data_IF_021074583046
#
_entry.id   IF_021074583046
#
_cell.length_a   1.000
_cell.length_b   1.000
_cell.length_c   1.000
_cell.angle_alpha   90.00
_cell.angle_beta   90.00
_cell.angle_gamma   90.00
#
_symmetry.space_group_name_H-M   'P 1'
#
loop_
_entity.id
_entity.type
_entity.pdbx_description
1 polymer ?
#
# COMPACT_ATOMS: atom_id res chain seq x y z
N UNK A 1 6.16 2.82 11.73
CA UNK A 1 6.31 2.00 9.83
C UNK A 1 5.49 2.66 9.09
N UNK A 2 4.00 2.31 9.74
CA UNK A 2 3.23 2.65 9.23
C UNK A 2 2.50 3.80 9.15
N UNK A 3 2.82 4.72 10.60
CA UNK A 3 2.83 6.48 10.27
C UNK A 3 2.95 7.50 9.18
N UNK A 4 4.44 6.58 8.96
CA UNK A 4 5.05 7.29 7.44
C UNK A 4 4.49 7.35 6.19
N UNK A 5 3.77 5.93 5.96
CA UNK A 5 3.22 5.61 4.76
C UNK A 5 1.81 6.71 4.74
N UNK A 6 1.52 6.47 5.66
CA UNK A 6 -0.27 7.21 6.36
C UNK A 6 0.29 9.39 6.15
N UNK A 7 1.21 9.60 6.77
CA UNK A 7 2.05 10.71 6.55
C UNK A 7 2.04 11.23 5.09
N UNK A 8 2.97 10.44 4.13
CA UNK A 8 3.25 10.52 3.13
C UNK A 8 1.71 10.52 1.88
N UNK A 9 0.82 9.81 1.73
CA UNK A 9 -0.42 9.81 1.67
C UNK A 9 -0.88 11.06 2.06
N UNK A 10 -1.54 11.50 3.33
CA UNK A 10 -1.62 12.82 3.49
C UNK A 10 -1.61 13.63 2.92
N UNK A 11 0.24 14.23 3.20
CA UNK A 11 0.93 15.15 2.56
C UNK A 11 0.92 15.21 1.19
N UNK A 12 0.81 13.93 0.37
CA UNK A 12 0.51 14.30 -1.15
C UNK A 12 -1.22 14.06 -1.65
N UNK A 13 -2.13 14.19 -0.46
CA UNK A 13 -3.57 14.57 -0.75
C UNK A 13 -3.86 15.79 -0.30
N UNK A 14 -3.17 16.06 0.65
CA UNK A 14 -3.29 17.32 1.24
C UNK A 14 -2.70 18.92 0.30
N UNK A 15 -1.50 18.32 -0.33
CA UNK A 15 -0.93 19.10 -1.13
C UNK A 15 -1.90 19.16 -2.74
N UNK A 16 -2.54 17.99 -3.36
CA UNK A 16 -3.33 18.03 -4.12
C UNK A 16 -4.57 18.94 -3.44
N UNK A 17 -5.27 18.95 -2.81
CA UNK A 17 -6.36 19.43 -2.26
C UNK A 17 -6.17 20.95 -2.01
N UNK A 18 -5.11 21.46 -1.38
CA UNK A 18 -4.76 22.78 -1.22
C UNK A 18 -4.12 23.37 -2.86
N UNK A 19 -3.68 22.87 -3.62
CA UNK A 19 -4.00 22.75 -4.85
C UNK A 19 -5.21 23.21 -5.44
N UNK A 20 -5.71 22.34 -5.71
CA UNK A 20 -7.24 22.41 -5.93
C UNK A 20 -8.36 23.53 -5.30
N UNK A 21 -8.54 23.30 -4.18
CA UNK A 21 -9.38 24.44 -3.23
C UNK A 21 -8.83 25.95 -2.51
N UNK A 22 -7.66 26.07 -2.71
CA UNK A 22 -6.74 27.40 -2.24
C UNK A 22 -6.70 28.47 -3.30
N UNK A 23 -7.58 28.24 -4.53
CA UNK A 23 -7.27 28.96 -6.03
C UNK A 23 -5.67 29.59 -5.92
N UNK A 24 -5.40 28.89 -6.46
CA UNK A 24 -3.95 29.80 -7.53
C UNK A 24 -4.21 30.69 -8.45
N UNK A 25 -3.54 31.74 -8.20
CA UNK A 25 -3.70 32.61 -9.41
C UNK A 25 -3.29 31.98 -10.82
N UNK A 26 -4.17 32.54 -11.77
CA UNK A 26 -4.53 31.75 -13.08
C UNK A 26 -2.84 32.24 -13.51
N UNK A 27 -2.51 30.62 -13.73
CA UNK A 27 -1.28 30.51 -14.40
C UNK A 27 0.29 30.24 -13.44
N UNK A 28 -0.34 30.08 -12.25
CA UNK A 28 0.68 29.36 -11.12
C UNK A 28 0.12 27.57 -10.75
N UNK A 29 -0.69 26.85 -11.58
CA UNK A 29 -1.36 25.76 -10.90
C UNK A 29 -0.24 25.00 -12.41
N UNK A 30 0.76 24.57 -11.90
CA UNK A 30 1.17 22.94 -11.94
C UNK A 30 0.28 21.67 -12.13
N UNK A 31 -0.59 21.82 -13.19
CA UNK A 31 -1.37 20.57 -13.45
C UNK A 31 -0.94 19.53 -13.36
N UNK A 32 0.41 18.87 -14.28
CA UNK A 32 1.40 17.95 -14.33
C UNK A 32 1.83 17.34 -12.93
N UNK A 33 2.31 18.50 -11.86
CA UNK A 33 2.42 18.13 -10.85
C UNK A 33 1.44 18.06 -10.06
N UNK A 34 -0.22 18.54 -9.72
CA UNK A 34 -1.30 18.17 -9.16
C UNK A 34 -1.31 15.93 -9.46
N UNK A 35 -0.95 16.07 -11.14
CA UNK A 35 -1.85 14.89 -11.08
C UNK A 35 -0.85 13.53 -10.86
N UNK A 36 0.84 13.96 -10.96
CA UNK A 36 1.68 13.17 -10.19
C UNK A 36 1.47 13.27 -8.71
N UNK A 37 1.09 14.24 -8.09
CA UNK A 37 0.94 13.88 -6.87
C UNK A 37 -0.42 13.07 -6.26
N UNK A 38 -1.07 13.18 -7.11
CA UNK A 38 -2.43 12.29 -7.24
C UNK A 38 -1.96 10.86 -7.44
N UNK A 39 -1.29 10.71 -8.35
CA UNK A 39 -0.58 9.15 -8.72
C UNK A 39 -0.11 8.42 -7.56
N UNK A 40 0.74 9.50 -6.86
CA UNK A 40 1.56 8.84 -6.22
C UNK A 40 0.63 8.54 -4.92
N UNK A 41 -0.36 9.40 -3.89
CA UNK A 41 -1.54 9.67 -3.25
C UNK A 41 -2.19 7.82 -3.49
N UNK A 42 -2.83 7.77 -4.77
CA UNK A 42 -3.30 6.40 -4.86
C UNK A 42 -2.39 5.20 -5.02
N UNK A 43 -0.96 4.99 -5.44
CA UNK A 43 -0.01 4.38 -4.89
C UNK A 43 0.05 3.98 -3.82
N UNK A 44 0.69 5.03 -2.80
CA UNK A 44 0.78 4.76 -1.54
C UNK A 44 -0.38 3.80 -1.07
N UNK A 45 -1.83 4.44 -1.25
CA UNK A 45 -3.30 3.85 -0.48
C UNK A 45 -3.13 2.09 -0.96
N UNK A 46 -2.96 2.57 -2.11
CA UNK A 46 -3.21 0.76 -2.57
C UNK A 46 -1.66 -0.34 -2.08
N UNK A 47 -0.20 0.70 -1.43
CA UNK A 47 0.47 0.06 -0.89
C UNK A 47 -0.31 -0.12 0.76
N UNK A 48 -0.63 0.77 1.56
CA UNK A 48 -1.25 0.89 2.60
C UNK A 48 -2.26 -0.59 2.88
N UNK A 49 -3.24 -0.87 1.90
CA UNK A 49 -4.39 -1.80 2.14
C UNK A 49 -4.02 -2.75 1.38
N UNK A 50 -2.87 -2.73 0.57
CA UNK A 50 -2.52 -3.92 0.32
C UNK A 50 -1.26 -4.83 0.66
N UNK A 51 -0.21 -4.24 1.47
CA UNK A 51 0.60 -4.93 2.27
C UNK A 51 0.24 -4.69 3.28
N UNK A 52 0.13 -3.08 4.37
CA UNK A 52 0.66 -3.29 5.75
C UNK A 52 -0.81 -3.79 6.15
N UNK A 53 -2.02 -3.76 6.14
CA UNK A 53 -3.51 -4.33 6.80
C UNK A 53 -3.04 -5.47 6.55
N UNK A 54 -2.64 -6.18 5.64
CA UNK A 54 -2.60 -7.38 5.39
C UNK A 54 -1.30 -8.15 6.06
N UNK A 55 -0.22 -7.58 6.24
CA UNK A 55 0.71 -8.16 7.24
C UNK A 55 0.24 -8.02 9.17
N UNK A 56 -0.34 -7.39 9.37
CA UNK A 56 -1.40 -7.43 10.41
C UNK A 56 -2.70 -8.17 10.62
N UNK A 57 -3.23 -8.20 9.17
CA UNK A 57 -4.35 -9.17 9.56
C UNK A 57 -3.85 -10.53 9.48
N UNK A 58 -2.66 -11.11 8.96
CA UNK A 58 -1.93 -12.35 8.99
C UNK A 58 -1.65 -12.55 10.60
N UNK A 59 -1.06 -11.66 11.64
CA UNK A 59 -0.97 -11.75 12.97
C UNK A 59 -2.07 -12.48 13.41
N UNK A 60 -3.22 -11.37 13.12
CA UNK A 60 -4.73 -11.57 14.05
C UNK A 60 -5.13 -12.96 13.43
N UNK A 61 -5.00 -13.46 12.68
CA UNK A 61 -5.52 -14.36 12.10
C UNK A 61 -4.78 -15.79 12.65
N UNK A 62 -3.91 -15.21 13.22
CA UNK A 62 -2.76 -16.52 13.45
C UNK A 62 -2.94 -16.27 14.54
N UNK A 63 -3.83 -15.46 15.88
CA UNK A 63 -4.31 -15.85 17.29
C UNK A 63 -5.69 -16.80 17.56
N UNK A 64 -6.52 -15.90 15.78
CA UNK A 64 -7.74 -16.92 15.50
C UNK A 64 -7.76 -18.38 15.68
N UNK A 65 -6.45 -18.90 14.56
CA UNK A 65 -6.26 -20.45 14.59
C UNK A 65 -5.71 -20.95 15.54
N UNK A 66 -5.20 -20.75 16.88
CA UNK A 66 -4.41 -20.92 18.01
C UNK A 66 -6.19 -20.59 18.99
N UNK A 67 -6.74 -20.40 18.42
CA UNK A 67 -8.31 -20.33 19.77
C UNK A 67 -8.32 -19.27 20.54
N UNK A 68 -7.16 -18.27 20.08
CA UNK A 68 -7.15 -17.08 20.88
C UNK A 68 -8.00 -15.96 20.11
N UNK A 69 -8.85 -15.40 20.66
CA UNK A 69 -9.55 -13.82 20.29
C UNK A 69 -9.94 -14.31 18.93
N UNK A 70 -10.63 -15.18 19.31
CA UNK A 70 -11.57 -15.63 17.67
C UNK A 70 -12.34 -14.57 17.63
N UNK A 71 -13.34 -13.81 18.31
CA UNK A 71 -14.37 -12.43 17.95
C UNK A 71 -13.70 -11.84 17.12
N UNK A 72 -12.27 -11.27 17.60
CA UNK A 72 -11.27 -10.81 17.55
C UNK A 72 -11.03 -10.57 15.73
N UNK A 73 -10.23 -11.96 15.54
CA UNK A 73 -10.07 -12.66 14.28
C UNK A 73 -11.24 -12.78 13.29
N UNK A 74 -13.03 -12.76 13.52
CA UNK A 74 -13.74 -12.86 12.78
C UNK A 74 -14.20 -11.95 12.46
N UNK A 75 -14.10 -10.52 13.19
CA UNK A 75 -14.28 -8.84 12.95
C UNK A 75 -13.19 -8.67 12.08
N UNK A 76 -11.80 -9.21 12.18
CA UNK A 76 -10.70 -8.29 11.32
C UNK A 76 -10.33 -9.22 9.87
N UNK A 77 -11.49 -10.32 10.03
CA UNK A 77 -11.91 -11.06 8.40
C UNK A 77 -12.73 -10.18 7.53
N UNK A 78 -13.99 -9.69 8.41
CA UNK A 78 -14.73 -8.88 7.58
C UNK A 78 -14.50 -7.63 6.92
N UNK A 79 -13.56 -7.19 7.70
CA UNK A 79 -12.99 -5.85 7.23
C UNK A 79 -11.59 -6.35 6.45
N UNK A 80 -10.90 -7.23 5.95
CA UNK A 80 -9.93 -7.77 5.42
C UNK A 80 -10.95 -8.01 3.95
N UNK A 81 -12.14 -8.59 4.32
CA UNK A 81 -12.48 -8.62 2.68
C UNK A 81 -13.20 -7.32 2.38
N UNK A 82 -13.60 -6.33 3.02
CA UNK A 82 -13.69 -4.87 2.73
C UNK A 82 -12.49 -4.03 1.82
N UNK A 83 -11.49 -4.04 2.47
CA UNK A 83 -10.35 -3.60 2.31
C UNK A 83 -10.03 -4.37 0.94
N UNK A 84 -10.23 -5.63 0.51
CA UNK A 84 -10.12 -5.99 -0.77
C UNK A 84 -10.72 -5.05 -2.09
N UNK A 85 -12.05 -4.94 -1.83
CA UNK A 85 -12.85 -3.47 -2.58
C UNK A 85 -11.95 -2.85 -3.39
N UNK A 86 -11.82 -2.05 -1.55
CA UNK A 86 -10.77 -0.63 -1.89
C UNK A 86 -9.34 -1.13 -2.67
N UNK A 87 -9.08 -2.23 -2.77
CA UNK A 87 -8.23 -2.28 -2.98
C UNK A 87 -8.09 -2.86 -4.53
N UNK A 88 -8.99 -3.58 -4.98
CA UNK A 88 -9.54 -3.34 -6.46
C UNK A 88 -9.75 -2.27 -7.27
N UNK A 89 -10.43 -0.82 -5.96
CA UNK A 89 -10.86 0.33 -6.65
C UNK A 89 -9.05 0.76 -7.08
N UNK A 90 -8.34 0.88 -6.15
CA UNK A 90 -6.80 1.92 -6.67
C UNK A 90 -6.21 0.84 -7.60
N UNK A 91 -6.21 -0.50 -7.59
CA UNK A 91 -5.30 -1.08 -8.65
C UNK A 91 -5.95 -0.70 -9.97
N UNK A 92 -7.75 -0.84 -10.32
CA UNK A 92 -7.85 -0.25 -11.10
C UNK A 92 -7.98 1.07 -11.70
N UNK A 93 -7.78 2.42 -10.63
CA UNK A 93 -7.44 3.24 -11.26
C UNK A 93 -6.15 3.64 -11.72
N UNK A 94 -4.92 2.79 -10.80
CA UNK A 94 -3.72 2.94 -11.40
C UNK A 94 -3.29 2.60 -12.90
N UNK A 95 -3.92 1.33 -12.98
CA UNK A 95 -4.06 0.27 -14.13
C UNK A 95 -4.34 1.27 -15.58
N UNK A 96 -5.87 1.46 -15.24
CA UNK A 96 -6.50 2.42 -16.31
C UNK A 96 -5.58 3.71 -16.79
N UNK A 97 -4.70 4.54 -15.60
CA UNK A 97 -3.81 5.47 -16.21
C UNK A 97 -2.47 4.56 -16.62
N UNK A 98 -1.99 3.97 -16.69
CA UNK A 98 -1.14 3.29 -17.05
C UNK A 98 -2.04 2.57 -18.51
N UNK A 99 -2.93 1.91 -18.78
CA UNK A 99 -3.43 1.81 -20.14
C UNK A 99 -3.91 3.22 -21.09
N UNK A 100 -3.79 4.42 -20.46
CA UNK A 100 -3.65 5.04 -20.95
C UNK A 100 -5.41 5.91 -21.29
N UNK A 101 -6.40 5.99 -20.47
CA UNK A 101 -7.51 6.48 -20.11
C UNK A 101 -7.69 7.98 -20.29
N UNK A 102 -6.30 8.48 -19.42
CA UNK A 102 -5.37 9.51 -19.60
C UNK A 102 -3.96 9.88 -20.13
N UNK A 103 -3.71 10.46 -21.02
CA UNK A 103 -2.45 10.19 -21.81
C UNK A 103 -1.00 10.93 -20.62
N UNK A 104 -1.57 12.13 -20.34
CA UNK A 104 -0.71 12.65 -19.32
C UNK A 104 -0.74 11.79 -17.85
N UNK A 105 -1.38 10.97 -17.61
CA UNK A 105 -1.57 10.02 -16.64
C UNK A 105 -0.84 9.03 -17.25
N UNK A 106 -0.57 8.55 -18.20
CA UNK A 106 0.27 7.32 -18.60
C UNK A 106 1.52 7.83 -18.85
N UNK A 107 2.01 9.15 -18.99
CA UNK A 107 3.48 9.61 -18.87
C UNK A 107 3.59 9.55 -17.60
N UNK A 108 3.34 10.21 -16.34
CA UNK A 108 3.41 10.16 -15.30
C UNK A 108 3.69 8.75 -14.28
N UNK A 109 2.61 7.66 -14.73
CA UNK A 109 3.17 6.71 -14.86
C UNK A 109 4.17 5.63 -14.70
N UNK A 110 4.82 5.85 -15.92
CA UNK A 110 6.09 5.71 -16.48
C UNK A 110 6.94 6.18 -16.05
N UNK A 111 7.46 7.30 -15.87
CA UNK A 111 8.08 8.39 -15.03
C UNK A 111 7.86 7.86 -13.49
N UNK A 112 6.62 7.62 -13.04
CA UNK A 112 6.96 6.96 -11.76
C UNK A 112 6.98 5.97 -11.39
N UNK A 113 7.33 5.07 -11.80
CA UNK A 113 7.47 3.50 -11.92
C UNK A 113 8.41 3.09 -11.21
N UNK A 114 9.55 3.52 -10.77
CA UNK A 114 10.69 3.29 -10.14
C UNK A 114 10.61 3.60 -9.49
N UNK A 115 10.07 4.92 -8.92
CA UNK A 115 9.27 5.74 -7.06
C UNK A 115 8.54 4.65 -6.61
N UNK A 116 7.37 4.34 -7.53
CA UNK A 116 6.23 3.41 -7.34
C UNK A 116 7.18 2.17 -6.49
N UNK A 117 8.24 1.49 -7.41
CA UNK A 117 8.55 0.38 -7.10
C UNK A 117 9.91 0.78 -5.59
N UNK A 118 10.21 1.43 -6.14
CA UNK A 118 11.05 1.97 -4.23
C UNK A 118 10.31 1.83 -3.12
N UNK A 119 8.72 2.60 -3.03
CA UNK A 119 7.85 2.98 -2.47
C UNK A 119 7.63 1.65 -1.85
N UNK A 120 7.11 0.47 -2.65
CA UNK A 120 6.88 -1.09 -2.05
C UNK A 120 8.31 -1.69 -1.28
N UNK A 121 9.08 -1.65 -1.84
CA UNK A 121 10.68 -1.84 -1.20
C UNK A 121 10.53 -1.48 0.14
N UNK A 122 10.64 -0.16 0.14
CA UNK A 122 10.61 0.20 1.39
C UNK A 122 9.54 -0.12 2.51
N UNK A 123 8.38 -0.49 2.32
CA UNK A 123 7.07 -0.67 2.95
C UNK A 123 7.52 -2.40 3.20
N UNK A 124 8.15 -2.83 2.73
CA UNK A 124 8.40 -4.37 2.80
C UNK A 124 9.76 -4.51 3.70
N UNK A 125 10.24 -3.56 3.73
CA UNK A 125 11.58 -3.16 4.79
C UNK A 125 11.30 -3.00 5.76
N UNK A 126 10.05 -1.69 6.18
CA UNK A 126 9.37 -1.64 7.23
C UNK A 126 8.51 -2.53 8.04
N UNK A 127 8.03 -3.46 7.44
CA UNK A 127 6.82 -4.38 7.73
C UNK A 127 7.99 -5.73 8.38
N UNK A 128 9.13 -5.91 7.55
CA UNK A 128 10.00 -7.25 8.22
C UNK A 128 10.47 -6.64 9.42
N UNK A 129 10.78 -5.06 9.13
CA UNK A 129 11.41 -4.56 10.72
C UNK A 129 10.57 -4.24 11.86
N UNK A 130 9.52 -4.83 11.73
CA UNK A 130 8.10 -4.60 12.68
C UNK A 130 7.79 -5.77 12.83
N UNK A 131 8.08 -6.96 12.05
CA UNK A 131 8.10 -8.85 12.00
C UNK A 131 9.34 -9.13 13.09
N UNK A 132 10.22 -8.59 12.92
CA UNK A 132 11.20 -8.60 14.05
C UNK A 132 11.47 -8.21 15.62
N UNK A 133 10.47 -6.53 15.58
CA UNK A 133 9.99 -6.42 16.86
C UNK A 133 8.83 -7.24 17.06
N UNK A 134 8.11 -7.83 16.68
CA UNK A 134 6.87 -8.33 16.98
C UNK A 134 7.53 -9.62 17.96
N UNK A 135 7.88 -10.47 17.22
CA UNK A 135 8.90 -11.90 17.42
C UNK A 135 10.32 -12.03 18.35
N UNK A 136 10.18 -10.62 18.60
CA UNK A 136 12.00 -10.49 19.38
C UNK A 136 11.74 -11.13 20.70
N UNK A 137 10.76 -11.34 21.72
CA UNK A 137 10.32 -12.65 22.97
C UNK A 137 10.11 -13.66 22.46
N UNK A 138 9.70 -14.04 20.85
CA UNK A 138 9.28 -15.46 21.10
C UNK A 138 8.28 -15.36 19.58
N UNK A 139 7.81 -16.91 19.02
CA UNK A 139 7.15 -16.99 18.05
C UNK A 139 5.69 -17.06 18.35
N UNK A 140 5.01 -17.18 17.37
CA UNK A 140 3.26 -17.91 17.95
C UNK A 140 3.40 -19.55 17.46
N UNK A 141 2.80 -20.10 17.83
CA UNK A 141 2.63 -21.44 16.86
C UNK A 141 1.77 -21.32 15.59
N UNK A 142 2.46 -21.25 14.61
CA UNK A 142 2.23 -21.00 13.35
C UNK A 142 2.41 -20.25 12.54
N UNK A 143 3.20 -18.93 13.40
CA UNK A 143 3.65 -17.96 12.82
C UNK A 143 4.61 -17.68 13.54
N UNK A 144 5.63 -16.99 12.74
CA UNK A 144 7.62 -16.58 13.09
C UNK A 144 7.81 -15.25 12.08
N UNK A 145 8.75 -14.68 12.71
CA UNK A 145 9.67 -13.75 11.63
C UNK A 145 9.73 -14.30 10.47
N UNK A 146 10.25 -15.29 10.54
CA UNK A 146 10.79 -15.68 8.78
C UNK A 146 9.29 -16.40 7.90
N UNK A 147 8.41 -16.41 8.30
CA UNK A 147 7.35 -16.51 7.59
C UNK A 147 6.22 -15.37 7.36
N UNK A 148 6.30 -14.93 8.05
CA UNK A 148 6.13 -13.08 8.33
C UNK A 148 7.03 -12.38 7.21
N UNK A 149 7.96 -12.51 7.04
CA UNK A 149 8.68 -12.03 6.23
C UNK A 149 8.37 -12.59 4.68
N UNK A 150 8.77 -14.27 4.36
CA UNK A 150 8.25 -14.47 3.17
C UNK A 150 6.43 -14.19 2.31
N UNK A 151 5.58 -13.95 3.64
CA UNK A 151 4.35 -13.59 3.54
C UNK A 151 4.62 -12.24 2.46
N UNK A 152 5.27 -11.25 3.42
CA UNK A 152 5.45 -9.70 2.87
C UNK A 152 6.08 -9.66 1.72
N UNK A 153 7.07 -10.59 1.18
CA UNK A 153 7.44 -10.36 0.16
C UNK A 153 6.72 -11.07 -1.13
N UNK A 154 6.08 -12.15 -0.59
CA UNK A 154 4.42 -12.73 -1.68
C UNK A 154 3.46 -11.90 -1.98
N UNK A 155 3.00 -11.09 -0.82
CA UNK A 155 2.33 -10.23 -1.11
C UNK A 155 2.44 -8.87 -1.86
N UNK A 156 3.77 -8.45 -1.45
CA UNK A 156 4.35 -7.24 -2.68
C UNK A 156 4.53 -7.27 -3.91
N UNK A 157 4.88 -8.66 -4.19
CA UNK A 157 4.70 -9.42 -5.25
C UNK A 157 3.93 -9.57 -5.97
N UNK A 158 2.92 -9.83 -5.67
CA UNK A 158 1.12 -9.95 -6.11
C UNK A 158 0.56 -8.51 -6.28
N UNK A 159 0.60 -7.40 -5.48
CA UNK A 159 0.34 -6.11 -5.05
C UNK A 159 1.13 -5.55 -6.51
N UNK A 160 2.25 -5.78 -6.84
CA UNK A 160 2.91 -5.15 -7.90
C UNK A 160 2.75 -5.63 -9.24
N UNK A 161 2.33 -6.81 -9.07
CA UNK A 161 2.02 -6.99 -10.35
C UNK A 161 0.85 -6.80 -10.80
N UNK A 162 -0.03 -6.72 -10.18
CA UNK A 162 -1.82 -6.21 -10.48
C UNK A 162 -1.55 -5.00 -10.89
N UNK A 163 -0.93 -3.64 -10.88
CA UNK A 163 -0.63 -2.86 -11.13
C UNK A 163 1.02 -2.11 -12.41
N UNK A 164 0.71 -3.40 -13.13
CA UNK A 164 1.81 -3.45 -13.97
C UNK A 164 3.30 -3.37 -13.57
N UNK A 165 3.83 -3.89 -12.56
CA UNK A 165 5.28 -3.42 -12.04
C UNK A 165 5.80 -4.61 -12.39
N UNK A 166 7.16 -5.11 -12.18
CA UNK A 166 7.60 -6.11 -12.51
C UNK A 166 7.76 -6.71 -10.52
N UNK A 167 7.77 -7.91 -10.58
CA UNK A 167 8.31 -8.26 -8.97
C UNK A 167 9.34 -8.21 -9.00
N UNK A 168 9.78 -8.23 -7.12
CA UNK A 168 11.32 -8.22 -7.57
C UNK A 168 11.72 -9.42 -5.87
N UNK A 169 10.96 -9.69 -5.77
CA UNK A 169 10.99 -10.62 -4.63
C UNK A 169 11.71 -12.37 -4.93
N UNK A 170 12.14 -13.18 -4.54
CA UNK A 170 11.74 -14.82 -5.18
C UNK A 170 10.86 -15.56 -4.73
#
# INVERSE_FOLDING_TARGET
GSEMCIRDSEYDSGNAWKFAVEGHPAGTLDRRELKRKLYRAIANVNILEGIRFYVSFACSFAFGENKLMEGSAKILSLIARDESQHLVITQNILKKWADGDDPEMKEISIEEKDNVQHMFKKTVDEEKAWANYLFKEGSMIGLNEKLLHRYVEWIANKRMKAIGLNPVYD
#
